data_IF_506270629827
#
_entry.id   IF_506270629827
#
_cell.length_a   1.000
_cell.length_b   1.000
_cell.length_c   1.000
_cell.angle_alpha   90.00
_cell.angle_beta   90.00
_cell.angle_gamma   90.00
#
_symmetry.space_group_name_H-M   'P 1'
#
loop_
_entity.id
_entity.type
_entity.pdbx_description
1 polymer ?
#
# COMPACT_ATOMS: atom_id res chain seq x y z
N UNK A 1 -7.33 -17.73 28.91
CA UNK A 1 -8.01 -16.78 28.51
C UNK A 1 -7.58 -16.01 28.07
N UNK A 2 -7.84 -15.77 26.47
CA UNK A 2 -6.68 -14.59 25.48
C UNK A 2 -7.28 -13.60 25.81
N UNK A 3 -6.80 -12.56 26.41
CA UNK A 3 -7.04 -10.91 26.71
C UNK A 3 -6.62 -10.90 25.45
N UNK A 4 -6.84 -10.34 24.30
CA UNK A 4 -5.84 -9.49 23.69
C UNK A 4 -5.26 -8.32 24.09
N UNK A 5 -3.68 -8.52 23.48
CA UNK A 5 -2.89 -7.80 23.77
C UNK A 5 -3.43 -6.11 23.63
N UNK A 6 -3.12 -5.37 25.12
CA UNK A 6 -4.05 -4.06 24.83
C UNK A 6 -3.01 -2.91 24.00
N UNK A 7 -3.97 -2.45 23.11
CA UNK A 7 -3.27 -1.34 22.44
C UNK A 7 -3.89 -0.12 23.10
N UNK A 8 -2.86 0.78 22.16
CA UNK A 8 -3.43 2.29 22.69
C UNK A 8 -3.67 2.81 21.35
N UNK A 9 -5.16 3.45 21.24
CA UNK A 9 -5.42 3.98 20.71
C UNK A 9 -5.03 5.66 20.66
N UNK A 10 -4.92 6.10 21.59
CA UNK A 10 -4.17 7.42 21.63
C UNK A 10 -3.00 7.48 20.57
N UNK A 11 -2.21 6.48 21.21
CA UNK A 11 -0.37 6.89 20.44
C UNK A 11 -0.99 6.28 18.67
N UNK A 12 -1.79 5.51 18.41
CA UNK A 12 -1.98 5.37 16.74
C UNK A 12 -2.51 6.95 16.12
N UNK A 13 -3.82 7.48 17.08
CA UNK A 13 -4.26 8.20 16.69
C UNK A 13 -3.33 9.58 16.77
N UNK A 14 -2.15 10.01 17.70
CA UNK A 14 -0.89 11.23 17.70
C UNK A 14 0.27 10.56 16.49
N UNK A 15 -0.02 9.30 16.49
CA UNK A 15 1.41 9.16 14.96
C UNK A 15 0.16 9.57 13.56
N UNK A 16 -0.74 9.10 13.32
CA UNK A 16 -1.09 9.55 12.11
C UNK A 16 -1.40 10.93 11.68
N UNK A 17 -2.38 11.21 13.49
CA UNK A 17 -2.31 12.98 13.32
C UNK A 17 -0.72 13.89 12.60
N UNK A 18 0.20 13.21 13.21
CA UNK A 18 1.98 14.06 13.52
C UNK A 18 2.00 13.56 11.65
N UNK A 19 1.88 12.21 11.47
CA UNK A 19 2.04 11.74 9.90
C UNK A 19 1.05 12.78 9.08
N UNK A 20 -0.15 13.29 9.24
CA UNK A 20 -0.96 13.46 8.40
C UNK A 20 -0.95 15.36 8.23
N UNK A 21 -0.23 16.27 9.51
CA UNK A 21 0.43 17.23 9.58
C UNK A 21 1.74 17.00 8.40
N UNK A 22 2.34 16.25 7.90
CA UNK A 22 3.51 16.32 7.22
C UNK A 22 3.10 16.48 5.68
N UNK A 23 2.64 17.48 5.20
CA UNK A 23 1.80 17.32 3.41
C UNK A 23 2.44 18.86 3.15
N UNK A 24 2.32 18.54 1.51
CA UNK A 24 2.43 19.71 0.71
C UNK A 24 1.85 21.12 1.14
N UNK A 25 2.37 21.96 0.98
CA UNK A 25 1.27 23.30 1.43
C UNK A 25 0.23 23.60 0.41
N UNK A 26 -1.13 23.56 1.33
CA UNK A 26 -2.12 23.47 0.23
C UNK A 26 -2.74 22.42 -0.17
N UNK A 27 -2.31 21.54 0.12
CA UNK A 27 -2.58 20.06 -0.66
C UNK A 27 -2.38 19.49 0.94
N UNK A 28 -4.13 18.78 1.31
CA UNK A 28 -4.04 17.98 2.13
C UNK A 28 -3.56 16.13 1.86
N UNK A 29 -2.93 15.81 3.21
CA UNK A 29 -2.52 14.90 2.94
C UNK A 29 -1.83 13.99 1.83
N UNK A 30 -0.94 15.43 1.43
CA UNK A 30 -0.12 14.84 0.20
C UNK A 30 1.58 14.65 1.01
N UNK A 31 1.68 13.22 0.65
CA UNK A 31 3.19 13.19 0.78
C UNK A 31 4.02 12.03 -0.08
N UNK A 32 4.42 12.64 -1.21
CA UNK A 32 4.57 11.84 -2.34
C UNK A 32 6.08 11.21 -2.00
N UNK A 33 6.42 9.94 -2.58
CA UNK A 33 7.54 9.17 -2.60
C UNK A 33 8.53 9.95 -3.38
N UNK A 34 9.39 9.87 -2.34
CA UNK A 34 10.88 10.61 -2.93
C UNK A 34 10.95 11.84 -2.65
N UNK A 35 10.24 12.30 -2.66
CA UNK A 35 9.77 13.70 -1.79
C UNK A 35 10.73 14.41 -0.50
N UNK A 36 10.96 15.67 -0.56
CA UNK A 36 11.84 16.33 0.93
C UNK A 36 10.80 15.70 2.08
N UNK A 37 9.18 15.65 1.76
CA UNK A 37 8.23 15.46 3.01
C UNK A 37 8.33 14.03 3.20
N UNK A 38 8.33 13.35 2.18
CA UNK A 38 8.51 11.97 2.52
C UNK A 38 9.99 11.51 3.16
N UNK A 39 10.68 11.83 3.21
CA UNK A 39 11.83 11.75 4.15
C UNK A 39 11.75 12.09 5.18
N UNK A 40 11.42 13.30 5.62
CA UNK A 40 10.56 13.71 6.82
C UNK A 40 9.62 12.88 7.76
N UNK A 41 8.77 12.08 7.16
CA UNK A 41 7.84 11.22 7.28
C UNK A 41 8.64 9.93 7.49
N UNK A 42 9.64 9.57 7.26
CA UNK A 42 9.84 8.17 7.27
C UNK A 42 11.18 8.61 8.88
N UNK A 43 11.50 9.42 8.43
CA UNK A 43 12.61 10.15 9.63
C UNK A 43 11.57 10.16 10.97
N UNK A 44 10.29 10.29 10.68
CA UNK A 44 9.64 10.39 11.75
C UNK A 44 9.09 9.24 12.29
N UNK A 45 9.00 7.88 11.37
CA UNK A 45 8.73 6.74 11.73
C UNK A 45 9.86 5.73 12.09
N UNK A 46 10.99 6.43 11.87
CA UNK A 46 12.07 5.70 11.80
C UNK A 46 12.01 5.94 13.42
N UNK A 47 12.37 6.98 13.75
CA UNK A 47 12.37 7.19 15.29
C UNK A 47 11.40 6.99 15.97
N UNK A 48 10.23 6.84 15.89
CA UNK A 48 9.14 5.83 16.49
C UNK A 48 9.23 4.94 16.74
N UNK A 49 9.90 3.89 15.51
CA UNK A 49 10.26 2.24 15.57
C UNK A 49 11.30 1.96 16.33
N UNK A 50 12.64 2.71 16.29
CA UNK A 50 13.75 3.02 17.47
C UNK A 50 13.28 3.27 19.19
N UNK A 51 12.57 4.13 19.31
CA UNK A 51 11.67 4.25 20.49
C UNK A 51 11.11 3.03 21.19
N UNK A 52 10.23 2.77 20.16
CA UNK A 52 9.52 1.25 20.49
C UNK A 52 10.55 0.26 20.96
N UNK A 53 11.80 0.49 21.00
CA UNK A 53 13.30 -0.73 20.79
C UNK A 53 13.02 -1.47 19.62
N UNK A 54 12.60 -1.41 18.40
CA UNK A 54 13.48 -2.10 16.94
C UNK A 54 14.41 -1.96 16.65
N UNK A 55 15.51 -2.74 16.34
CA UNK A 55 16.19 -2.17 15.16
C UNK A 55 16.07 -1.80 13.90
N UNK A 56 16.16 -0.41 13.57
CA UNK A 56 16.30 0.19 12.08
C UNK A 56 17.11 -0.08 10.78
N UNK A 57 16.26 -0.61 9.64
CA UNK A 57 17.74 -0.28 8.55
C UNK A 57 16.74 0.25 7.76
N UNK A 58 17.50 0.61 6.46
CA UNK A 58 16.85 0.55 4.92
C UNK A 58 17.52 -0.64 4.02
N UNK A 59 16.61 -1.31 3.26
CA UNK A 59 16.83 -2.53 2.49
C UNK A 59 17.27 -2.14 1.26
N UNK A 60 18.16 -2.72 0.47
CA UNK A 60 18.19 -2.74 -1.09
C UNK A 60 17.11 -1.99 -1.99
N UNK A 61 16.26 -2.18 -1.27
CA UNK A 61 15.06 -1.69 -2.22
C UNK A 61 14.80 -0.07 -1.64
N UNK A 62 14.84 0.61 -0.75
CA UNK A 62 14.87 1.51 -0.12
C UNK A 62 13.63 1.64 0.46
N UNK A 63 13.13 0.14 1.18
CA UNK A 63 12.40 0.05 2.58
C UNK A 63 12.78 0.29 3.89
N UNK A 64 11.99 0.71 4.33
CA UNK A 64 12.44 1.20 6.01
C UNK A 64 11.80 0.35 6.80
N UNK A 65 12.32 -0.85 7.48
CA UNK A 65 12.53 -1.90 8.42
C UNK A 65 12.64 -1.51 9.61
N UNK A 66 11.74 -1.98 10.75
CA UNK A 66 12.31 -1.88 12.31
C UNK A 66 11.90 -3.55 12.46
N UNK A 67 12.65 -4.02 13.08
CA UNK A 67 13.17 -5.36 13.92
C UNK A 67 13.23 -5.72 14.80
N UNK A 68 12.49 -6.31 15.58
CA UNK A 68 13.19 -7.17 17.06
C UNK A 68 13.14 -8.55 16.69
N UNK A 69 14.39 -8.75 16.87
CA UNK A 69 15.05 -10.43 16.91
C UNK A 69 13.69 -10.97 18.11
N UNK A 70 13.57 -12.08 17.48
CA UNK A 70 12.55 -13.21 18.10
C UNK A 70 13.75 -14.30 19.26
N UNK A 71 12.97 -15.07 19.96
CA UNK A 71 13.60 -16.10 21.10
C UNK A 71 14.32 -17.32 19.71
N UNK A 72 13.86 -17.36 18.68
CA UNK A 72 14.51 -18.64 17.69
C UNK A 72 13.82 -18.11 16.25
N UNK A 73 14.92 -17.21 16.01
CA UNK A 73 15.08 -16.51 14.73
C UNK A 73 15.24 -17.85 13.75
N UNK A 74 16.06 -18.75 13.61
CA UNK A 74 15.79 -19.87 12.61
C UNK A 74 14.19 -20.05 12.06
N UNK A 75 13.00 -19.53 13.01
CA UNK A 75 11.73 -20.01 12.57
C UNK A 75 11.65 -19.10 11.24
N UNK A 76 11.85 -18.00 11.14
CA UNK A 76 11.75 -17.23 10.20
C UNK A 76 11.26 -15.47 10.74
N UNK A 77 10.47 -14.54 10.21
CA UNK A 77 10.21 -13.69 10.40
C UNK A 77 8.68 -13.46 10.09
N UNK A 78 8.27 -12.77 11.27
CA UNK A 78 6.38 -12.25 11.04
C UNK A 78 6.68 -10.77 10.30
N UNK A 79 6.28 -10.43 9.29
CA UNK A 79 6.45 -9.06 9.07
C UNK A 79 4.57 -8.30 8.83
N UNK A 80 4.59 -7.28 9.47
CA UNK A 80 3.70 -6.18 9.64
C UNK A 80 3.73 -5.07 8.97
N UNK A 81 3.46 -4.36 7.83
CA UNK A 81 3.29 -3.17 7.23
C UNK A 81 2.55 -2.48 6.21
N UNK A 82 2.80 -1.22 5.83
CA UNK A 82 2.01 -1.07 4.51
C UNK A 82 2.63 -0.24 3.94
N UNK A 83 1.96 1.08 3.13
CA UNK A 83 3.33 2.08 3.22
C UNK A 83 2.70 3.66 3.51
N UNK A 84 4.14 4.74 3.40
CA UNK A 84 3.39 5.66 4.13
C UNK A 84 3.96 6.81 2.97
N UNK A 85 3.76 6.63 1.79
CA UNK A 85 3.56 7.79 1.18
C UNK A 85 2.34 8.18 0.13
N UNK A 86 1.99 8.77 -0.18
CA UNK A 86 0.68 8.88 -0.65
C UNK A 86 0.45 10.19 -2.18
N UNK A 87 -0.68 9.98 -2.83
CA UNK A 87 -1.07 10.22 -4.08
C UNK A 87 -1.58 12.32 -3.36
N UNK A 88 -1.34 12.71 -4.48
CA UNK A 88 -2.08 14.19 -4.54
C UNK A 88 -3.52 14.39 -3.98
N UNK A 89 -3.61 14.88 -2.96
CA UNK A 89 -4.72 15.31 -2.48
C UNK A 89 -5.28 14.24 -2.19
N UNK A 90 -4.38 12.80 -1.28
CA UNK A 90 -5.20 11.66 -0.62
C UNK A 90 -5.99 11.93 0.53
N UNK A 91 -5.59 10.73 1.25
CA UNK A 91 -6.33 10.49 2.63
C UNK A 91 -5.57 9.74 3.51
N UNK A 92 -5.32 10.37 4.71
CA UNK A 92 -4.41 10.54 6.22
C UNK A 92 -4.86 8.90 6.70
N UNK A 93 -5.07 8.07 6.06
CA UNK A 93 -5.28 6.96 6.78
C UNK A 93 -4.50 5.95 5.82
N UNK A 94 -4.45 5.91 4.24
CA UNK A 94 -4.32 4.98 3.01
C UNK A 94 -2.56 5.27 3.58
N UNK A 95 -2.41 3.51 3.59
CA UNK A 95 -1.15 3.09 4.01
C UNK A 95 -0.90 3.10 5.41
N UNK A 96 -0.75 4.64 5.78
CA UNK A 96 -0.34 5.35 6.82
C UNK A 96 -1.39 4.29 8.16
N UNK A 97 -2.35 3.57 8.05
CA UNK A 97 -3.23 2.71 9.08
C UNK A 97 -2.04 1.79 9.26
N UNK A 98 -2.19 0.98 8.11
CA UNK A 98 -1.22 -0.38 8.33
C UNK A 98 0.29 -0.02 8.80
N UNK A 99 1.06 1.11 8.56
CA UNK A 99 2.38 1.31 9.07
C UNK A 99 2.00 1.43 10.62
N UNK A 100 1.35 2.70 10.76
CA UNK A 100 1.10 3.20 12.41
C UNK A 100 0.30 1.83 12.94
N UNK A 101 -0.65 1.23 12.81
CA UNK A 101 -0.93 -0.11 13.50
C UNK A 101 0.29 -0.94 13.63
N UNK A 102 0.94 -1.45 13.05
CA UNK A 102 1.98 -2.32 12.88
C UNK A 102 3.39 -2.25 14.07
N UNK A 103 3.27 -0.56 13.97
CA UNK A 103 3.93 0.03 14.94
C UNK A 103 3.69 0.10 16.60
N UNK A 104 2.10 0.27 16.72
CA UNK A 104 1.11 -0.26 17.74
C UNK A 104 1.44 -1.79 18.19
N UNK A 105 1.35 -2.77 17.09
CA UNK A 105 2.07 -3.83 17.86
C UNK A 105 3.39 -4.42 18.79
N UNK A 106 4.14 -3.91 17.96
CA UNK A 106 5.44 -3.71 18.40
C UNK A 106 5.36 -3.08 19.55
N UNK A 107 4.95 -1.71 20.20
CA UNK A 107 5.03 -1.30 21.58
C UNK A 107 3.89 -1.93 21.89
N UNK A 108 3.30 -2.73 21.96
CA UNK A 108 2.34 -3.16 23.18
C UNK A 108 3.02 -4.59 23.75
N UNK A 109 3.64 -5.10 22.58
CA UNK A 109 4.23 -6.27 22.85
C UNK A 109 5.74 -6.09 24.01
N UNK A 110 6.10 -4.77 23.83
CA UNK A 110 7.22 -3.98 24.57
C UNK A 110 6.60 -4.39 25.76
N UNK A 111 5.69 -2.69 25.99
CA UNK A 111 4.96 -2.40 27.11
C UNK A 111 5.06 -3.47 28.10
N UNK A 112 4.23 -5.17 27.30
CA UNK A 112 3.92 -6.24 27.95
C UNK A 112 5.22 -7.32 28.36
N UNK A 113 6.02 -6.62 28.11
CA UNK A 113 7.27 -7.47 27.92
C UNK A 113 7.15 -8.83 27.60
N UNK A 114 6.17 -8.87 26.36
CA UNK A 114 6.49 -10.22 25.37
C UNK A 114 7.43 -10.52 24.49
N UNK A 115 8.00 -11.86 24.88
CA UNK A 115 8.95 -11.93 23.52
C UNK A 115 8.31 -12.51 22.85
N UNK A 116 8.56 -12.80 21.53
CA UNK A 116 8.05 -13.72 20.26
C UNK A 116 9.24 -14.84 20.04
N UNK A 117 8.69 -15.89 19.61
CA UNK A 117 9.76 -16.87 18.64
C UNK A 117 10.00 -16.36 17.90
N UNK A 118 9.01 -15.87 16.47
CA UNK A 118 9.83 -15.54 15.52
C UNK A 118 10.36 -13.74 15.59
N UNK A 119 10.84 -13.67 14.89
CA UNK A 119 11.26 -12.52 13.91
C UNK A 119 10.30 -11.79 13.82
N UNK A 120 10.02 -10.19 14.52
CA UNK A 120 9.36 -9.34 14.14
C UNK A 120 9.43 -7.86 13.61
N UNK A 121 9.58 -7.87 11.87
CA UNK A 121 9.59 -7.30 11.29
C UNK A 121 8.73 -6.03 11.13
N UNK A 122 8.43 -4.14 11.52
CA UNK A 122 7.41 -3.87 11.09
C UNK A 122 7.74 -2.30 9.98
N UNK A 123 7.09 -2.72 8.72
CA UNK A 123 7.84 -2.44 7.27
C UNK A 123 6.66 -1.10 6.94
N UNK A 124 7.57 -0.22 6.47
CA UNK A 124 7.53 0.74 5.36
C UNK A 124 7.57 1.09 4.22
N UNK A 125 6.72 0.26 2.90
CA UNK A 125 7.24 0.41 1.58
C UNK A 125 7.54 1.57 0.90
N UNK A 126 8.86 1.22 -0.04
CA UNK A 126 9.16 2.54 -0.35
C UNK A 126 7.93 2.54 -2.00
N UNK A 127 7.19 3.58 -1.77
CA UNK A 127 6.53 4.24 -3.09
C UNK A 127 5.44 2.77 -3.76
N UNK A 128 4.50 2.64 -2.92
CA UNK A 128 3.71 1.44 -2.81
C UNK A 128 2.78 2.39 -4.08
N UNK A 129 2.17 3.91 -4.01
CA UNK A 129 1.65 4.53 -4.79
C UNK A 129 2.37 4.64 -6.24
N UNK A 130 1.77 4.89 -7.15
CA UNK A 130 2.30 5.50 -8.65
C UNK A 130 3.12 7.01 -7.76
N UNK A 131 4.66 6.57 -8.17
CA UNK A 131 5.73 7.32 -8.17
C UNK A 131 5.37 8.38 -9.18
N UNK A 132 6.61 9.51 -9.24
CA UNK A 132 7.06 10.59 -10.06
C UNK A 132 7.77 9.67 -11.09
N UNK A 133 7.72 7.95 -11.48
CA UNK A 133 8.73 7.67 -12.63
C UNK A 133 7.18 6.93 -13.37
N UNK A 134 5.98 7.23 -12.67
CA UNK A 134 4.83 6.37 -13.48
C UNK A 134 4.70 4.68 -13.37
N UNK A 135 5.66 4.29 -11.87
CA UNK A 135 5.50 2.95 -11.03
C UNK A 135 5.51 3.16 -9.71
N UNK A 136 4.57 1.49 -9.62
CA UNK A 136 4.14 1.76 -8.24
C UNK A 136 4.90 0.24 -7.44
N UNK A 137 4.56 0.23 -6.58
CA UNK A 137 4.85 -1.12 -5.79
C UNK A 137 6.60 -1.10 -5.70
N UNK A 138 7.15 0.18 -5.68
CA UNK A 138 8.52 -0.46 -6.01
C UNK A 138 9.56 -0.99 -5.13
N UNK A 139 9.14 -0.38 -4.19
CA UNK A 139 10.00 -1.36 -2.62
C UNK A 139 9.20 -2.83 -2.16
N UNK A 140 8.19 -3.18 -2.25
CA UNK A 140 7.72 -4.48 -2.13
C UNK A 140 8.24 -5.19 -3.62
N UNK A 141 8.05 -4.69 -4.47
CA UNK A 141 8.99 -5.66 -5.63
C UNK A 141 10.44 -5.74 -5.65
N UNK A 142 11.26 -4.70 -5.11
CA UNK A 142 12.57 -4.63 -4.96
C UNK A 142 12.88 -5.59 -3.78
N UNK A 143 11.93 -5.74 -2.61
CA UNK A 143 12.35 -7.00 -1.55
C UNK A 143 11.82 -8.10 -2.52
N UNK A 144 11.36 -8.82 -3.15
CA UNK A 144 10.51 -9.79 -3.60
C UNK A 144 11.52 -10.37 -5.23
N UNK A 145 12.19 -9.29 -4.96
CA UNK A 145 13.17 -9.74 -6.71
C UNK A 145 12.07 -9.43 -8.10
N UNK A 146 10.81 -8.66 -7.92
CA UNK A 146 10.36 -8.46 -9.10
C UNK A 146 10.14 -7.34 -9.31
N UNK A 147 10.98 -6.37 -9.35
CA UNK A 147 10.91 -5.51 -9.97
C UNK A 147 11.46 -5.40 -10.75
N UNK A 148 10.88 -5.01 -12.36
CA UNK A 148 11.57 -5.08 -13.52
C UNK A 148 12.49 -3.91 -13.39
N UNK A 149 14.18 -4.76 -13.72
CA UNK A 149 15.18 -4.07 -14.39
C UNK A 149 14.82 -2.70 -15.09
N UNK A 150 14.25 -2.85 -16.36
CA UNK A 150 13.85 -1.56 -16.67
C UNK A 150 13.51 -0.53 -16.38
N UNK A 151 12.57 -0.88 -15.62
CA UNK A 151 12.34 0.12 -14.63
C UNK A 151 13.29 1.22 -14.14
N UNK A 152 14.46 0.43 -13.73
CA UNK A 152 15.63 1.40 -13.12
C UNK A 152 16.23 2.61 -13.77
N UNK A 153 15.91 2.34 -15.18
CA UNK A 153 16.55 3.23 -16.19
C UNK A 153 15.64 4.76 -16.82
N UNK A 154 13.73 4.95 -15.83
CA UNK A 154 12.94 4.99 -16.23
C UNK A 154 13.22 6.64 -15.58
N UNK A 155 13.08 7.63 -16.25
CA UNK A 155 13.71 9.35 -15.70
C UNK A 155 12.68 9.60 -15.44
N UNK A 156 12.97 10.62 -14.22
CA UNK A 156 11.84 11.87 -13.86
C UNK A 156 12.66 12.78 -12.94
N UNK A 157 12.42 14.53 -13.31
CA UNK A 157 12.77 15.49 -12.60
C UNK A 157 14.31 15.10 -12.49
N UNK A 158 14.94 15.07 -13.74
CA UNK A 158 15.81 15.01 -14.02
C UNK A 158 17.17 13.93 -13.23
N UNK A 159 16.37 13.01 -12.75
CA UNK A 159 17.34 11.19 -12.47
C UNK A 159 16.49 10.34 -12.59
N UNK A 160 17.25 9.40 -12.84
CA UNK A 160 16.69 7.81 -12.71
C UNK A 160 15.96 7.23 -11.61
N UNK A 161 15.46 6.22 -12.13
CA UNK A 161 14.83 4.99 -10.43
C UNK A 161 16.00 4.91 -9.74
N UNK A 162 17.11 4.25 -10.14
CA UNK A 162 18.19 3.82 -9.53
C UNK A 162 18.85 4.91 -8.52
N UNK A 163 19.30 5.91 -9.18
CA UNK A 163 19.78 7.37 -8.47
C UNK A 163 18.43 7.78 -7.10
N UNK A 164 17.40 7.61 -7.64
CA UNK A 164 16.33 7.91 -6.58
C UNK A 164 15.85 6.90 -5.59
N UNK A 165 16.48 5.61 -6.05
CA UNK A 165 16.33 4.60 -4.98
C UNK A 165 17.56 4.57 -4.14
N UNK A 166 19.07 5.10 -4.38
CA UNK A 166 19.71 5.33 -3.74
C UNK A 166 20.02 6.46 -2.97
N UNK A 167 18.93 7.19 -3.27
CA UNK A 167 18.71 8.50 -2.41
C UNK A 167 18.05 8.14 -1.46
N UNK A 168 17.21 7.35 -1.38
CA UNK A 168 16.26 6.73 -0.47
C UNK A 168 17.15 5.86 0.86
N UNK A 169 18.28 5.74 -0.08
CA UNK A 169 19.13 4.73 1.15
C UNK A 169 19.32 3.33 0.36
N UNK A 170 18.67 3.05 -0.14
CA UNK A 170 18.72 1.85 -1.03
C UNK A 170 20.02 1.60 -1.97
N UNK A 171 19.81 0.21 -2.62
CA UNK A 171 21.12 -0.16 -3.04
C UNK A 171 20.64 -0.80 -4.46
N UNK A 172 20.64 -0.36 -5.48
CA UNK A 172 19.96 -0.57 -7.01
C UNK A 172 20.55 -1.74 -7.36
N UNK A 173 21.78 -1.83 -7.33
CA UNK A 173 22.96 -3.03 -7.76
C UNK A 173 22.51 -4.60 -7.06
N UNK A 174 21.96 -4.22 -5.72
CA UNK A 174 21.59 -5.48 -5.11
C UNK A 174 20.29 -5.53 -5.13
N UNK A 175 19.42 -5.18 -5.83
CA UNK A 175 17.75 -5.12 -5.95
C UNK A 175 17.30 -6.66 -6.47
N UNK A 176 18.33 -7.07 -7.97
CA UNK A 176 17.88 -8.17 -8.34
C UNK A 176 18.45 -9.73 -8.00
N UNK A 177 19.10 -9.34 -6.53
CA UNK A 177 19.36 -10.28 -5.63
C UNK A 177 18.69 -10.12 -4.63
N UNK A 178 17.42 -9.57 -4.08
CA UNK A 178 16.73 -9.59 -3.07
C UNK A 178 15.84 -10.64 -3.04
N UNK A 179 15.87 -11.56 -2.10
CA UNK A 179 14.91 -12.70 -2.34
C UNK A 179 14.99 -12.64 -0.06
N UNK A 180 13.82 -12.65 0.27
CA UNK A 180 13.73 -13.12 1.56
C UNK A 180 12.46 -14.10 2.01
N UNK A 181 12.77 -15.30 1.82
CA UNK A 181 12.64 -16.42 1.94
C UNK A 181 12.29 -16.62 3.18
N UNK A 182 12.82 -16.08 4.56
CA UNK A 182 12.82 -15.99 5.44
C UNK A 182 11.51 -15.72 6.40
N UNK A 183 10.56 -15.09 5.42
CA UNK A 183 9.41 -14.30 5.46
C UNK A 183 8.16 -15.40 5.87
N UNK A 184 7.85 -15.63 7.30
CA UNK A 184 6.79 -16.72 6.72
C UNK A 184 5.11 -16.51 7.17
N UNK A 185 5.00 -15.00 6.95
CA UNK A 185 3.80 -14.04 7.17
C UNK A 185 3.86 -13.00 7.07
N UNK A 186 3.21 -12.62 6.10
CA UNK A 186 3.18 -11.09 5.85
C UNK A 186 1.84 -10.83 6.24
N UNK A 187 1.21 -9.66 7.04
CA UNK A 187 0.23 -9.00 7.40
C UNK A 187 -0.22 -7.65 7.54
N UNK A 188 -1.05 -6.75 6.73
CA UNK A 188 -0.78 -6.00 6.20
C UNK A 188 -2.70 -5.36 6.75
N UNK A 189 -2.38 -4.66 7.66
CA UNK A 189 -3.99 -3.84 7.82
C UNK A 189 -4.16 -2.79 7.17
N UNK A 190 -5.09 -2.56 6.22
CA UNK A 190 -5.77 -1.35 5.56
C UNK A 190 -6.82 -0.94 5.62
N UNK A 191 -7.38 0.58 5.34
CA UNK A 191 -8.68 0.67 4.86
C UNK A 191 -9.57 0.27 3.36
N UNK A 192 -10.15 0.16 4.20
CA UNK A 192 -11.67 -0.49 2.58
C UNK A 192 -11.13 -0.49 1.49
N UNK A 193 -11.44 1.20 1.90
CA UNK A 193 -11.10 2.71 0.20
C UNK A 193 -12.39 1.89 -0.85
N UNK A 194 -13.16 1.44 0.42
CA UNK A 194 -14.66 0.81 -0.67
C UNK A 194 -15.81 1.25 0.71
N UNK A 195 -17.06 1.23 -0.06
CA UNK A 195 -18.05 1.53 1.17
C UNK A 195 -18.99 0.07 1.60
N UNK A 196 -18.31 -1.38 1.59
CA UNK A 196 -18.61 -2.38 2.28
C UNK A 196 -18.96 -2.50 3.28
N UNK A 197 -18.15 -2.30 3.97
CA UNK A 197 -17.91 -2.60 5.24
C UNK A 197 -18.59 -0.82 6.93
N UNK A 198 -18.19 -0.20 5.82
CA UNK A 198 -19.54 0.98 6.52
C UNK A 198 -21.20 0.50 5.92
N UNK A 199 -21.22 0.22 4.82
CA UNK A 199 -23.16 0.08 4.53
C UNK A 199 -23.44 -1.31 5.46
N UNK A 200 -22.31 -2.07 5.47
CA UNK A 200 -22.81 -3.30 5.96
C UNK A 200 -22.87 -3.26 7.66
N UNK A 201 -22.35 -1.79 8.45
CA UNK A 201 -22.03 -1.86 9.66
C UNK A 201 -20.89 -2.88 10.68
N UNK A 202 -19.98 -2.92 9.37
CA UNK A 202 -19.05 -4.09 10.61
C UNK A 202 -17.77 -3.53 10.71
N UNK A 203 -16.83 -3.65 11.35
CA UNK A 203 -15.83 -3.14 11.66
C UNK A 203 -14.63 -3.86 11.24
N UNK A 204 -14.11 -4.72 10.98
CA UNK A 204 -13.35 -5.98 9.94
C UNK A 204 -13.48 -6.47 9.47
N UNK A 205 -13.04 -6.64 7.65
CA UNK A 205 -13.48 -7.60 6.80
C UNK A 205 -11.68 -8.01 6.66
N UNK A 206 -11.97 -9.82 6.58
CA UNK A 206 -11.12 -10.37 6.11
C UNK A 206 -10.62 -10.53 5.30
N UNK A 207 -9.92 -9.80 4.23
CA UNK A 207 -9.71 -9.80 2.42
C UNK A 207 -8.88 -11.31 2.31
N UNK A 208 -9.87 -11.83 1.30
CA UNK A 208 -9.28 -12.99 0.73
C UNK A 208 -9.12 -13.04 -0.57
N UNK A 209 -9.03 -12.12 -1.38
CA UNK A 209 -8.71 -11.66 -2.78
C UNK A 209 -8.13 -10.44 -3.00
N UNK A 210 -7.34 -10.10 -4.03
CA UNK A 210 -7.33 -8.50 -4.23
C UNK A 210 -7.96 -8.48 -5.51
N UNK A 211 -8.39 -7.49 -6.54
CA UNK A 211 -8.36 -7.65 -7.79
C UNK A 211 -7.31 -7.44 -8.67
N UNK A 212 -7.46 -8.05 -10.12
CA UNK A 212 -6.55 -8.36 -10.94
C UNK A 212 -6.60 -7.00 -11.31
N UNK A 213 -5.95 -5.82 -11.45
CA UNK A 213 -5.74 -4.97 -12.62
C UNK A 213 -5.23 -5.29 -14.27
N UNK A 214 -5.91 -4.39 -15.14
CA UNK A 214 -5.32 -4.43 -16.28
C UNK A 214 -5.44 -3.24 -17.14
N UNK A 215 -4.39 -2.73 -17.15
CA UNK A 215 -4.40 -1.04 -17.66
C UNK A 215 -4.25 -1.06 -19.82
N UNK A 216 -5.44 -1.10 -20.45
CA UNK A 216 -4.92 -0.71 -21.67
C UNK A 216 -5.46 0.58 -22.21
N UNK A 217 -4.54 0.65 -23.29
CA UNK A 217 -4.57 2.06 -23.70
C UNK A 217 -4.96 1.73 -25.24
N UNK A 218 -6.28 2.57 -25.69
CA UNK A 218 -6.70 2.24 -27.01
C UNK A 218 -7.21 3.93 -27.56
N UNK A 219 -6.32 3.97 -28.97
CA UNK A 219 -6.16 4.85 -29.67
C UNK A 219 -7.89 4.85 -30.64
N UNK A 220 -8.40 5.70 -30.60
CA UNK A 220 -9.31 5.94 -32.01
C UNK A 220 -8.75 6.80 -32.81
N UNK A 221 -9.13 6.16 -33.79
CA UNK A 221 -8.76 7.40 -35.11
C UNK A 221 -9.55 7.46 -35.96
N UNK A 222 -9.95 8.78 -36.15
CA UNK A 222 -10.91 9.13 -37.09
C UNK A 222 -10.35 10.03 -38.06
N UNK A 223 -11.07 10.88 -38.99
CA UNK A 223 -11.04 12.12 -39.56
C UNK A 223 -11.27 13.63 -39.74
N UNK A 224 -9.84 14.02 -39.23
CA UNK A 224 -10.16 15.86 -39.45
C UNK A 224 -11.37 16.22 -40.28
N UNK A 225 -12.17 17.12 -39.85
CA UNK A 225 -13.13 17.49 -40.97
C UNK A 225 -13.88 19.06 -40.31
N UNK A 226 -14.00 19.65 -41.01
CA UNK A 226 -15.38 20.92 -40.88
C UNK A 226 -16.29 20.95 -40.32
N UNK A 227 -16.28 20.93 -38.58
CA UNK A 227 -17.13 20.84 -37.74
C UNK A 227 -18.98 21.57 -38.69
N UNK A 228 -18.54 22.81 -39.45
CA UNK A 228 -20.04 23.16 -39.07
C UNK A 228 -20.34 22.84 -40.92
N UNK A 229 -19.56 22.36 -42.06
CA UNK A 229 -19.57 22.04 -43.43
C UNK A 229 -19.49 20.24 -43.63
N UNK A 230 -18.95 19.91 -42.97
CA UNK A 230 -19.07 18.13 -43.45
C UNK A 230 -20.63 17.46 -43.08
N UNK A 231 -21.61 17.03 -44.03
CA UNK A 231 -22.96 16.27 -43.68
C UNK A 231 -22.38 15.21 -42.65
N UNK A 232 -23.30 15.03 -41.44
CA UNK A 232 -23.53 14.06 -40.70
C UNK A 232 -23.20 12.56 -41.18
N UNK A 233 -23.39 12.04 -42.49
CA UNK A 233 -23.42 11.25 -43.06
C UNK A 233 -21.97 10.71 -43.70
N UNK A 234 -21.46 11.57 -43.27
CA UNK A 234 -19.81 11.68 -43.99
C UNK A 234 -18.51 11.94 -43.01
N UNK A 235 -19.12 11.58 -42.25
CA UNK A 235 -17.89 12.14 -40.97
C UNK A 235 -17.38 10.96 -40.58
N UNK A 236 -15.94 10.95 -39.76
CA UNK A 236 -15.41 9.87 -39.25
C UNK A 236 -15.32 10.01 -38.20
N UNK A 237 -15.79 10.52 -37.19
CA UNK A 237 -15.90 10.50 -36.09
C UNK A 237 -15.33 10.26 -34.82
N UNK A 238 -14.00 10.51 -34.10
CA UNK A 238 -13.62 9.29 -33.21
C UNK A 238 -13.95 9.49 -32.17
N UNK A 239 -13.94 10.46 -31.65
CA UNK A 239 -15.08 11.27 -29.93
C UNK A 239 -16.20 10.39 -29.85
N UNK A 240 -17.45 10.43 -30.82
CA UNK A 240 -18.35 9.50 -31.48
C UNK A 240 -18.09 8.36 -31.08
N UNK A 241 -17.29 7.57 -31.70
CA UNK A 241 -16.79 6.12 -32.01
C UNK A 241 -16.24 5.62 -30.30
N UNK A 242 -15.23 6.45 -29.98
CA UNK A 242 -14.97 6.33 -28.20
C UNK A 242 -15.66 6.39 -27.25
N UNK A 243 -16.78 7.53 -27.68
CA UNK A 243 -17.85 7.23 -26.43
C UNK A 243 -19.15 6.32 -26.44
N UNK A 244 -19.22 5.63 -27.70
CA UNK A 244 -19.50 4.09 -27.96
C UNK A 244 -19.02 3.23 -27.07
N UNK A 245 -17.42 3.62 -27.41
CA UNK A 245 -16.60 2.11 -26.84
C UNK A 245 -16.86 2.05 -25.11
N UNK A 246 -16.44 3.36 -24.61
CA UNK A 246 -16.86 3.48 -23.36
C UNK A 246 -18.19 3.09 -22.92
N UNK A 247 -19.48 3.11 -23.26
CA UNK A 247 -20.69 2.80 -22.95
C UNK A 247 -20.72 1.25 -22.98
N UNK A 248 -20.18 0.78 -24.06
CA UNK A 248 -20.07 -0.64 -24.32
C UNK A 248 -19.23 -1.51 -23.36
N UNK A 249 -18.37 -0.77 -22.79
CA UNK A 249 -17.71 -1.62 -21.89
C UNK A 249 -17.74 -1.57 -20.32
N UNK A 250 -18.72 -0.32 -19.95
CA UNK A 250 -19.71 0.03 -18.93
C UNK A 250 -20.51 -0.91 -18.93
N UNK A 251 -21.37 -1.22 -20.16
CA UNK A 251 -22.31 -2.39 -19.90
C UNK A 251 -22.47 -3.59 -20.25
N UNK A 252 -21.06 -4.09 -20.61
CA UNK A 252 -20.11 -5.89 -20.66
C UNK A 252 -19.85 -5.81 -18.90
N UNK A 253 -19.39 -5.05 -17.91
CA UNK A 253 -18.81 -5.04 -17.15
C UNK A 253 -19.08 -6.11 -15.87
N UNK A 254 -20.82 -5.62 -16.16
CA UNK A 254 -21.73 -6.96 -15.10
C UNK A 254 -21.25 -8.50 -15.24
N UNK A 255 -21.41 -8.39 -16.46
CA UNK A 255 -21.22 -9.65 -17.25
C UNK A 255 -19.86 -10.34 -16.70
N UNK A 256 -18.93 -9.93 -16.29
CA UNK A 256 -17.70 -10.36 -15.96
C UNK A 256 -17.87 -10.96 -14.84
N UNK A 257 -16.86 -12.20 -14.40
CA UNK A 257 -16.93 -13.04 -13.46
C UNK A 257 -16.53 -11.97 -12.20
N UNK A 258 -17.01 -12.02 -11.15
CA UNK A 258 -16.98 -11.51 -9.88
C UNK A 258 -16.20 -12.58 -8.61
N UNK A 259 -15.58 -12.66 -8.15
CA UNK A 259 -14.97 -12.89 -6.81
C UNK A 259 -15.05 -11.32 -5.79
N UNK A 260 -16.02 -12.25 -4.78
CA UNK A 260 -16.20 -10.91 -3.51
C UNK A 260 -14.83 -10.75 -2.90
N UNK A 261 -14.04 -9.78 -2.78
CA UNK A 261 -12.79 -9.96 -2.32
C UNK A 261 -12.82 -10.01 -0.91
N UNK A 262 -13.46 -9.36 -0.13
CA UNK A 262 -14.00 -9.54 1.51
C UNK A 262 -14.63 -10.86 1.73
N UNK A 263 -14.10 -11.31 2.85
CA UNK A 263 -15.07 -12.55 3.04
C UNK A 263 -15.26 -12.26 4.46
N UNK A 264 -17.17 -12.49 4.75
CA UNK A 264 -17.05 -12.15 6.36
C UNK A 264 -16.53 -13.12 7.50
N UNK A 265 -16.52 -12.90 8.67
CA UNK A 265 -15.98 -13.76 9.62
C UNK A 265 -17.22 -14.89 9.35
N UNK A 266 -16.92 -16.16 9.95
CA UNK A 266 -17.66 -17.18 10.24
C UNK A 266 -18.42 -16.42 11.41
N UNK A 267 -19.75 -16.84 11.10
CA UNK A 267 -20.51 -16.32 12.70
C UNK A 267 -20.19 -17.50 13.56
N UNK A 268 -19.59 -17.15 14.72
CA UNK A 268 -18.72 -18.26 15.58
C UNK A 268 -20.71 -18.30 16.03
N UNK A 269 -20.84 -19.47 15.80
CA UNK A 269 -21.98 -19.98 16.65
C UNK A 269 -22.07 -20.28 17.64
N UNK A 270 -23.01 -19.20 18.27
CA UNK A 270 -23.09 -19.08 19.73
C UNK A 270 -24.12 -20.20 20.28
N UNK A 271 -23.88 -21.23 20.86
CA UNK A 271 -24.53 -22.17 21.09
C UNK A 271 -25.15 -22.13 22.16
N UNK A 272 -26.93 -22.40 21.89
CA UNK A 272 -28.37 -22.15 22.46
C UNK A 272 -29.04 -23.34 21.79
N UNK A 273 -28.78 -24.65 22.86
CA UNK A 273 -29.38 -25.60 23.37
C UNK A 273 -28.98 -26.09 24.53
N UNK A 274 -29.55 -25.30 25.11
CA UNK A 274 -30.21 -25.72 26.43
C UNK A 274 -31.63 -26.23 26.46
N UNK A 275 -32.16 -26.87 27.46
CA UNK A 275 -33.72 -27.52 27.18
C UNK A 275 -33.35 -28.99 26.11
N UNK A 276 -33.74 -30.27 26.97
CA UNK A 276 -33.95 -30.58 28.47
C UNK A 276 -33.14 -31.92 29.01
#
# INVERSE_FOLDING_TARGET
MSRNLPVNAGRIAEDIEALAGLTEPGHPWTRRAFSPLFLEGRAYIEARMKAAGLETRIDAAGNLIGRRTGRKPWLGTIMLGSHSDTVPDGGRFDGIAGVISALEVARALRDQNIELDHDLEIIDFLAEEVSIFGVSCIGSRGMTGQLPEAWLSRISDGRDLAEAIAQMGGTPDALMQQNRPDITGFLELHIEQGPVLEAEREDIGIVTAISGITRIEITVEGRADHAGTTPMDRRSDALVAASQLVLDIRNAAPSLPRRQAISRRPSANSGSNRTR
#
